data_IF_206047665126
#
_entry.id   IF_206047665126
#
_cell.length_a   1.000
_cell.length_b   1.000
_cell.length_c   1.000
_cell.angle_alpha   90.00
_cell.angle_beta   90.00
_cell.angle_gamma   90.00
#
_symmetry.space_group_name_H-M   'P 1'
#
loop_
_entity.id
_entity.type
_entity.pdbx_description
1 polymer ?
#
# COMPACT_ATOMS: atom_id res chain seq x y z
N UNK A 1 28.52 -14.95 6.64
CA UNK A 1 28.23 -13.80 6.44
C UNK A 1 27.08 -13.66 7.38
N UNK A 2 26.71 -12.73 7.71
CA UNK A 2 25.40 -12.04 8.88
C UNK A 2 24.21 -11.68 7.93
N UNK A 3 23.18 -12.46 8.54
CA UNK A 3 21.76 -12.17 7.92
C UNK A 3 20.83 -12.21 8.87
N UNK A 4 19.69 -11.33 8.72
CA UNK A 4 18.84 -11.23 9.69
C UNK A 4 18.06 -11.83 9.73
N UNK A 5 17.63 -12.35 10.10
CA UNK A 5 16.38 -13.25 10.40
C UNK A 5 14.60 -13.06 11.36
N UNK A 6 14.61 -12.09 11.67
CA UNK A 6 13.63 -11.54 12.70
C UNK A 6 13.80 -9.81 13.18
N UNK A 7 13.04 -9.46 13.42
CA UNK A 7 12.68 -7.92 14.04
C UNK A 7 11.25 -7.79 15.14
N UNK A 8 11.88 -7.27 16.62
CA UNK A 8 10.35 -6.64 17.46
C UNK A 8 11.22 -5.72 17.82
N UNK A 9 10.08 -4.54 18.08
CA UNK A 9 10.13 -3.27 18.49
C UNK A 9 8.97 -2.67 19.22
N UNK A 10 9.07 -2.14 20.59
CA UNK A 10 7.67 -1.71 21.11
C UNK A 10 7.08 -0.82 20.70
N UNK A 11 7.69 -0.04 19.72
CA UNK A 11 7.58 1.23 18.62
C UNK A 11 7.54 0.93 17.31
N UNK A 12 7.01 -0.58 16.93
CA UNK A 12 7.16 -0.85 15.42
C UNK A 12 5.95 0.10 15.00
N UNK A 13 6.45 0.28 13.50
CA UNK A 13 5.17 0.89 12.51
C UNK A 13 4.68 -0.38 11.93
N UNK A 14 5.19 -1.74 11.96
CA UNK A 14 4.32 -2.99 11.09
C UNK A 14 3.22 -3.76 12.42
N UNK A 15 2.15 -3.12 11.74
CA UNK A 15 0.65 -3.53 12.48
C UNK A 15 0.47 -5.42 11.84
N UNK A 16 0.71 -6.33 12.33
CA UNK A 16 0.63 -7.44 11.92
C UNK A 16 -1.08 -8.32 11.41
N UNK A 17 -2.02 -7.01 12.09
CA UNK A 17 -3.68 -7.52 11.61
C UNK A 17 -3.71 -6.24 10.08
N UNK A 18 -3.36 -5.15 10.20
CA UNK A 18 -2.92 -4.28 8.32
C UNK A 18 -2.92 -5.31 7.31
N UNK A 19 -1.92 -6.48 7.88
CA UNK A 19 -0.63 -6.67 6.62
C UNK A 19 -1.08 -7.77 6.44
N UNK A 20 -2.20 -8.46 7.42
CA UNK A 20 -2.31 -10.36 7.41
C UNK A 20 -3.67 -10.37 6.19
N UNK A 21 -3.68 -11.71 5.58
CA UNK A 21 -4.37 -11.53 4.44
C UNK A 21 -5.96 -12.63 5.24
N UNK A 22 -5.55 -12.79 6.42
CA UNK A 22 -6.32 -13.84 7.42
C UNK A 22 -7.16 -13.10 8.25
N UNK A 23 -7.14 -11.48 8.18
CA UNK A 23 -7.55 -10.50 9.00
C UNK A 23 -8.80 -9.92 8.04
N UNK A 24 -10.02 -9.25 8.81
CA UNK A 24 -10.88 -8.06 7.49
C UNK A 24 -10.43 -6.76 8.39
N UNK A 25 -9.38 -6.46 8.76
CA UNK A 25 -9.13 -5.19 9.51
C UNK A 25 -8.89 -3.95 8.83
N UNK A 26 -8.37 -4.61 7.49
CA UNK A 26 -8.55 -3.72 6.37
C UNK A 26 -9.28 -3.83 4.81
N UNK A 27 -9.93 -2.85 5.04
CA UNK A 27 -11.45 -2.53 4.26
C UNK A 27 -10.50 -2.97 2.33
N UNK A 28 -10.59 -4.02 2.26
CA UNK A 28 -9.41 -3.39 0.29
C UNK A 28 -10.17 -2.93 -0.96
N UNK A 29 -12.09 -3.00 -0.51
CA UNK A 29 -12.77 -2.22 -1.26
C UNK A 29 -12.21 -0.13 -1.11
N UNK A 30 -11.21 0.24 -0.69
CA UNK A 30 -11.24 1.73 -0.03
C UNK A 30 -9.83 1.52 -1.23
N UNK A 31 -9.11 0.28 -1.88
CA UNK A 31 -7.87 0.58 -2.38
C UNK A 31 -8.19 0.91 -3.78
N UNK A 32 -9.44 0.37 -4.27
CA UNK A 32 -10.14 0.57 -5.76
C UNK A 32 -10.18 2.28 -5.94
N UNK A 33 -10.64 3.05 -5.18
CA UNK A 33 -10.76 4.36 -4.91
C UNK A 33 -9.70 5.23 -4.93
N UNK A 34 -8.92 4.55 -3.92
CA UNK A 34 -7.50 5.41 -3.62
C UNK A 34 -6.28 5.07 -5.23
N UNK A 35 -6.50 4.24 -5.49
CA UNK A 35 -6.20 3.81 -7.08
C UNK A 35 -6.35 4.91 -8.23
N UNK A 36 -7.57 4.74 -8.18
CA UNK A 36 -8.18 5.91 -9.52
C UNK A 36 -7.87 6.94 -9.14
N UNK A 37 -8.47 7.87 -7.89
CA UNK A 37 -8.16 9.18 -7.55
C UNK A 37 -6.22 9.38 -7.77
N UNK A 38 -5.04 8.91 -7.11
CA UNK A 38 -3.98 8.95 -7.35
C UNK A 38 -3.98 8.54 -8.87
N UNK A 39 -4.03 7.84 -9.68
CA UNK A 39 -3.31 7.53 -11.28
C UNK A 39 -4.65 8.31 -12.00
N UNK A 40 -5.13 9.36 -11.60
CA UNK A 40 -5.72 9.94 -12.38
C UNK A 40 -5.25 11.11 -13.23
N UNK A 41 -4.56 12.18 -12.58
CA UNK A 41 -3.32 12.96 -12.98
C UNK A 41 -2.56 12.27 -14.28
N UNK A 42 -2.24 11.48 -13.97
CA UNK A 42 -1.06 10.77 -15.21
C UNK A 42 -1.96 10.07 -16.10
N UNK A 43 -3.26 9.42 -15.98
CA UNK A 43 -3.65 8.95 -16.90
C UNK A 43 -4.48 10.02 -17.96
N UNK A 44 -4.34 11.45 -17.25
CA UNK A 44 -5.06 12.52 -17.99
C UNK A 44 -3.66 13.30 -18.78
N UNK A 45 -2.87 12.82 -17.71
CA UNK A 45 -1.45 13.35 -18.39
C UNK A 45 -1.14 12.71 -20.21
N UNK A 46 -1.02 11.47 -19.95
CA UNK A 46 -1.16 10.16 -21.19
C UNK A 46 -2.45 10.67 -22.19
N UNK A 47 -3.47 11.19 -21.53
CA UNK A 47 -4.65 11.20 -22.68
C UNK A 47 -4.42 12.71 -23.38
N UNK A 48 -3.94 13.63 -22.93
CA UNK A 48 -3.61 15.08 -23.74
C UNK A 48 -2.29 14.79 -24.32
N UNK A 49 -1.48 14.03 -24.46
CA UNK A 49 -0.21 13.69 -24.85
C UNK A 49 0.90 15.18 -24.15
N UNK A 50 0.83 15.03 -22.86
CA UNK A 50 1.91 16.06 -22.25
C UNK A 50 2.07 15.39 -21.22
N UNK A 51 3.80 14.75 -22.30
CA UNK A 51 5.09 14.02 -21.64
C UNK A 51 5.87 14.08 -22.02
#
# INVERSE_FOLDING_TARGET
>A
GISVIGRRSPFALYNEDLASFDSKTWDQRDGEALCKAYGMQARMAAQLNIG
#
